data_IF_757702582549
#
_entry.id   IF_757702582549
#
_cell.length_a   1.000
_cell.length_b   1.000
_cell.length_c   1.000
_cell.angle_alpha   90.00
_cell.angle_beta   90.00
_cell.angle_gamma   90.00
#
_symmetry.space_group_name_H-M   'P 1'
#
loop_
_entity.id
_entity.type
_entity.pdbx_description
1 polymer ?
#
# COMPACT_ATOMS: atom_id res chain seq x y z
N UNK A 1 17.68 6.88 16.68
CA UNK A 1 16.83 7.97 16.66
C UNK A 1 16.05 7.75 15.40
N UNK A 2 14.65 6.92 15.47
CA UNK A 2 13.78 7.17 14.69
C UNK A 2 13.14 8.55 14.58
N UNK A 3 12.58 9.49 13.54
CA UNK A 3 12.13 10.99 13.33
C UNK A 3 10.45 10.35 13.80
N UNK A 4 9.93 11.15 14.62
CA UNK A 4 8.45 11.22 14.55
C UNK A 4 7.63 10.80 13.60
N UNK A 5 8.08 11.63 12.24
CA UNK A 5 8.15 11.79 11.10
C UNK A 5 8.03 10.25 10.27
N UNK A 6 8.79 9.38 10.80
CA UNK A 6 8.63 8.21 10.05
C UNK A 6 7.87 7.47 10.64
N UNK A 7 7.34 7.25 11.84
CA UNK A 7 6.29 6.68 12.43
C UNK A 7 5.44 6.76 11.96
N UNK A 8 4.52 8.62 11.37
CA UNK A 8 3.48 8.67 11.49
C UNK A 8 3.21 8.93 10.01
N UNK A 9 4.17 9.07 8.77
CA UNK A 9 3.85 8.57 7.78
C UNK A 9 3.08 7.84 6.73
N UNK A 10 1.93 7.78 6.66
CA UNK A 10 1.37 6.49 6.15
C UNK A 10 0.83 7.75 5.19
N UNK A 11 0.15 6.90 3.74
CA UNK A 11 0.12 7.56 2.57
C UNK A 11 -1.16 8.83 2.72
N UNK A 12 -1.71 9.06 3.41
CA UNK A 12 -2.02 10.46 3.79
C UNK A 12 -1.32 11.61 3.88
N UNK A 13 0.10 11.46 3.98
CA UNK A 13 1.03 12.59 3.77
C UNK A 13 1.94 12.44 2.62
N UNK A 14 1.69 11.97 1.66
CA UNK A 14 2.37 11.44 0.58
C UNK A 14 1.88 11.62 -0.97
N UNK A 15 1.53 13.24 -0.79
CA UNK A 15 0.61 13.81 -2.26
C UNK A 15 1.58 13.82 -3.02
N UNK A 16 2.72 13.73 -3.38
CA UNK A 16 2.92 13.81 -4.66
C UNK A 16 3.66 12.53 -4.82
N UNK A 17 3.92 11.57 -4.47
CA UNK A 17 3.79 9.77 -4.45
C UNK A 17 2.76 9.82 -4.93
N UNK A 18 1.42 10.13 -4.78
CA UNK A 18 -0.11 9.63 -4.81
C UNK A 18 -0.36 10.22 -6.34
N UNK A 19 -0.33 11.69 -6.67
CA UNK A 19 -0.15 12.71 -8.03
C UNK A 19 0.39 11.92 -9.12
N UNK A 20 2.32 11.02 -8.67
CA UNK A 20 2.66 10.54 -9.49
C UNK A 20 1.87 9.16 -10.22
N UNK A 21 1.92 8.55 -8.78
CA UNK A 21 1.12 7.06 -9.36
C UNK A 21 -0.18 7.01 -9.93
N UNK A 22 -1.22 7.99 -9.64
CA UNK A 22 -2.79 7.95 -10.82
C UNK A 22 -2.39 8.75 -12.07
N UNK A 23 -0.96 9.32 -12.17
CA UNK A 23 -0.47 9.69 -13.46
C UNK A 23 -0.14 8.27 -14.54
N UNK A 24 0.35 7.58 -13.30
CA UNK A 24 1.30 6.39 -14.89
C UNK A 24 0.90 5.32 -14.60
N UNK A 25 -0.11 4.97 -13.56
CA UNK A 25 -1.29 3.52 -13.37
C UNK A 25 -2.59 3.80 -14.07
N UNK A 26 -3.15 5.21 -13.29
CA UNK A 26 -4.44 5.54 -13.93
C UNK A 26 -4.94 6.27 -15.51
N UNK A 27 -3.51 6.93 -15.71
CA UNK A 27 -4.24 7.37 -17.06
C UNK A 27 -2.99 6.75 -17.93
N UNK A 28 -2.10 5.76 -17.52
CA UNK A 28 -1.45 5.30 -18.68
C UNK A 28 0.16 6.22 -19.15
N UNK A 29 0.59 7.56 -18.22
CA UNK A 29 1.77 7.97 -18.41
C UNK A 29 2.67 7.59 -18.29
N UNK A 30 3.75 7.49 -19.70
CA UNK A 30 5.10 7.63 -19.47
C UNK A 30 5.87 7.62 -17.80
N UNK A 31 6.30 7.17 -16.94
CA UNK A 31 7.11 7.65 -15.38
C UNK A 31 7.89 9.02 -15.62
N UNK A 32 8.34 8.98 -17.03
CA UNK A 32 9.54 10.26 -17.44
C UNK A 32 8.72 11.50 -17.92
N UNK A 33 7.16 11.45 -18.52
CA UNK A 33 6.29 12.35 -18.81
C UNK A 33 5.55 12.77 -17.07
N UNK A 34 5.04 11.60 -16.95
CA UNK A 34 4.53 12.26 -15.21
C UNK A 34 5.27 12.73 -14.30
N UNK A 35 6.59 12.56 -14.37
CA UNK A 35 7.60 13.14 -13.51
C UNK A 35 7.88 14.52 -14.01
N UNK A 36 8.29 14.51 -14.83
CA UNK A 36 8.24 16.38 -15.80
C UNK A 36 6.65 16.68 -15.52
N UNK A 37 5.58 16.32 -15.96
CA UNK A 37 4.31 16.98 -15.41
C UNK A 37 4.62 17.06 -13.62
N UNK A 38 4.94 16.97 -13.06
CA UNK A 38 5.24 17.30 -11.30
C UNK A 38 6.32 18.28 -11.24
N UNK A 39 7.25 18.54 -12.03
CA UNK A 39 8.05 19.32 -12.02
C UNK A 39 9.44 18.41 -11.31
N UNK A 40 9.59 17.16 -10.93
CA UNK A 40 10.27 16.46 -10.21
C UNK A 40 11.36 15.78 -11.25
N UNK A 41 12.29 15.29 -10.80
CA UNK A 41 13.38 14.77 -11.44
C UNK A 41 13.11 13.10 -11.56
N UNK A 42 13.37 12.57 -12.56
CA UNK A 42 12.98 10.96 -12.39
C UNK A 42 13.18 10.22 -11.94
N UNK A 43 14.53 10.40 -11.32
CA UNK A 43 14.99 9.87 -10.33
C UNK A 43 14.26 9.46 -9.06
N UNK A 44 14.01 11.01 -8.68
CA UNK A 44 13.13 11.43 -7.53
C UNK A 44 11.64 10.74 -7.74
N UNK A 45 11.16 10.82 -8.95
CA UNK A 45 9.66 9.93 -9.35
C UNK A 45 10.25 8.43 -9.27
N UNK A 46 10.78 7.39 -9.47
CA UNK A 46 10.89 6.25 -9.37
C UNK A 46 11.07 5.76 -7.90
N UNK A 47 11.88 7.01 -6.94
CA UNK A 47 12.36 6.25 -5.53
C UNK A 47 10.51 6.53 -4.90
N UNK A 48 9.73 7.55 -5.51
CA UNK A 48 8.46 7.48 -4.63
C UNK A 48 7.25 7.01 -5.38
N UNK A 49 7.51 6.45 -6.72
CA UNK A 49 6.39 5.54 -6.88
C UNK A 49 6.65 3.68 -6.23
N UNK A 50 7.97 3.51 -5.89
CA UNK A 50 8.24 2.21 -6.05
C UNK A 50 8.00 2.07 -4.25
N UNK A 51 8.35 3.03 -3.74
CA UNK A 51 7.74 2.94 -2.31
C UNK A 51 5.92 3.20 -2.06
N UNK A 52 5.21 3.73 -2.45
CA UNK A 52 4.20 3.85 -2.90
C UNK A 52 3.19 2.53 -3.57
N UNK A 53 3.98 2.06 -4.33
CA UNK A 53 3.58 0.76 -4.81
C UNK A 53 3.57 -0.61 -3.74
N UNK A 54 4.57 -0.50 -3.09
CA UNK A 54 5.26 -1.78 -2.38
C UNK A 54 3.87 -1.71 -0.96
N UNK A 55 3.67 -0.23 -0.73
CA UNK A 55 2.52 0.08 0.72
C UNK A 55 1.30 -0.08 0.28
N UNK A 56 1.03 0.10 -1.13
CA UNK A 56 -0.36 -0.08 -1.54
C UNK A 56 -0.26 -2.21 -1.49
N UNK A 57 0.17 -2.76 -2.56
CA UNK A 57 0.69 -4.06 -2.31
C UNK A 57 0.27 -4.24 -0.81
N UNK A 58 1.01 -4.03 0.58
CA UNK A 58 0.87 -4.39 1.68
C UNK A 58 -0.18 -4.18 2.49
N UNK A 59 -0.80 -3.09 1.85
CA UNK A 59 -2.34 -2.81 2.48
C UNK A 59 -3.10 -3.48 1.52
N UNK A 60 -3.41 -3.82 0.54
CA UNK A 60 -3.96 -4.79 -0.72
C UNK A 60 -4.05 -6.53 -0.01
N UNK A 61 -2.43 -6.67 0.45
CA UNK A 61 -2.94 -8.08 1.13
C UNK A 61 -3.38 -7.98 2.78
N UNK A 62 -2.95 -6.99 3.41
CA UNK A 62 -3.80 -6.72 4.82
C UNK A 62 -5.51 -6.71 4.53
N UNK A 63 -6.05 -6.01 3.64
CA UNK A 63 -7.16 -6.25 3.70
C UNK A 63 -7.91 -7.96 2.35
N UNK A 64 -6.99 -8.53 1.85
CA UNK A 64 -7.59 -10.21 1.63
C UNK A 64 -7.36 -10.52 2.53
N UNK A 65 -6.37 -10.43 3.55
CA UNK A 65 -6.51 -11.37 4.85
C UNK A 65 -7.66 -10.74 6.12
N UNK A 66 -8.27 -9.35 5.55
CA UNK A 66 -9.20 -9.26 6.81
C UNK A 66 -10.67 -9.85 6.57
N UNK A 67 -10.12 -9.64 4.87
CA UNK A 67 -11.84 -10.35 4.89
C UNK A 67 -11.84 -11.81 4.18
N UNK A 68 -10.87 -13.05 4.72
CA UNK A 68 -10.86 -13.96 5.00
C UNK A 68 -11.54 -14.65 6.61
N UNK A 69 -12.89 -14.95 6.40
CA UNK A 69 -13.59 -15.77 7.59
C UNK A 69 -12.43 -16.56 8.33
N UNK A 70 -12.84 -16.16 9.50
CA UNK A 70 -11.93 -17.10 10.55
C UNK A 70 -12.41 -18.52 9.97
N UNK A 71 -11.57 -19.70 9.61
CA UNK A 71 -12.09 -20.82 9.94
C UNK A 71 -12.28 -21.17 11.56
N UNK A 72 -13.05 -20.95 12.35
CA UNK A 72 -13.11 -21.17 13.61
C UNK A 72 -13.25 -22.25 13.44
N UNK A 73 -12.57 -23.25 14.11
CA UNK A 73 -12.21 -24.89 14.51
C UNK A 73 -12.87 -24.38 15.78
N UNK A 74 -14.47 -24.41 15.96
CA UNK A 74 -14.99 -24.60 17.22
C UNK A 74 -16.09 -25.87 17.09
N UNK A 75 -16.25 -26.57 18.04
CA UNK A 75 -16.83 -27.52 18.00
C UNK A 75 -16.62 -28.90 17.51
N UNK A 76 -15.54 -29.89 18.30
CA UNK A 76 -16.51 -31.23 18.49
C UNK A 76 -15.38 -31.20 19.89
N UNK A 77 -16.03 -31.07 20.94
CA UNK A 77 -16.52 -31.70 22.35
C UNK A 77 -17.14 -32.80 22.38
N UNK A 78 -16.61 -33.98 22.12
CA UNK A 78 -17.38 -35.31 22.29
C UNK A 78 -17.70 -35.61 23.71
N UNK A 79 -18.89 -35.32 24.47
CA UNK A 79 -19.36 -35.45 25.52
C UNK A 79 -20.35 -36.93 25.21
N UNK A 80 -19.90 -37.97 24.84
CA UNK A 80 -20.60 -39.38 24.80
C UNK A 80 -20.34 -39.85 26.48
N UNK A 81 -21.46 -39.75 27.43
CA UNK A 81 -21.87 -40.24 28.61
C UNK A 81 -23.07 -41.44 28.29
N UNK A 82 -22.64 -42.45 28.44
CA UNK A 82 -23.43 -43.62 28.84
C UNK A 82 -22.48 -44.53 29.79
#
# INVERSE_FOLDING_TARGET
>A
MTCACAETCGHADAPMARALFNRVEMMNQPPSLAARALGIEPGDASYLLTGLREDVAKDFVRVMLAGRPSIDTTNQEEADDE
#
